data_IF_086680086879
#
_entry.id   IF_086680086879
#
_cell.length_a   1.000
_cell.length_b   1.000
_cell.length_c   1.000
_cell.angle_alpha   90.00
_cell.angle_beta   90.00
_cell.angle_gamma   90.00
#
_symmetry.space_group_name_H-M   'P 1'
#
loop_
_entity.id
_entity.type
_entity.pdbx_description
1 polymer ?
#
# COMPACT_ATOMS: atom_id res chain seq x y z
N UNK A 1 -17.19 -10.43 26.77
CA UNK A 1 -16.50 -11.43 26.04
C UNK A 1 -16.58 -10.98 24.15
N UNK A 2 -15.99 -10.39 24.13
CA UNK A 2 -15.48 -10.65 22.49
C UNK A 2 -14.90 -11.14 21.79
N UNK A 3 -15.34 -11.88 20.91
CA UNK A 3 -15.21 -12.99 20.44
C UNK A 3 -14.03 -12.45 19.32
N UNK A 4 -12.82 -13.64 19.50
CA UNK A 4 -11.57 -13.25 19.38
C UNK A 4 -11.55 -13.97 17.28
N UNK A 5 -11.67 -12.65 16.78
CA UNK A 5 -12.01 -13.26 15.29
C UNK A 5 -10.55 -14.03 14.73
N UNK A 6 -10.71 -15.10 14.37
CA UNK A 6 -9.60 -16.16 14.46
C UNK A 6 -8.33 -16.02 12.73
N UNK A 7 -8.74 -14.85 12.73
CA UNK A 7 -7.97 -14.40 11.55
C UNK A 7 -6.53 -13.02 12.10
N UNK A 8 -7.24 -12.88 13.26
CA UNK A 8 -6.37 -11.63 14.38
C UNK A 8 -4.66 -12.32 14.57
N UNK A 9 -5.32 -13.81 14.94
CA UNK A 9 -4.20 -14.78 15.63
C UNK A 9 -3.01 -15.28 14.69
N UNK A 10 -3.78 -15.92 13.85
CA UNK A 10 -2.93 -16.48 12.93
C UNK A 10 -1.39 -15.82 11.56
N UNK A 11 -1.51 -14.12 11.92
CA UNK A 11 -0.71 -13.54 10.94
C UNK A 11 0.32 -12.90 11.63
N UNK A 12 -0.01 -11.97 12.54
CA UNK A 12 1.10 -11.77 13.63
C UNK A 12 2.20 -12.20 14.21
N UNK A 13 1.10 -14.04 14.61
CA UNK A 13 2.42 -15.56 14.91
C UNK A 13 3.10 -15.40 13.85
N UNK A 14 2.59 -15.67 12.30
CA UNK A 14 3.71 -15.94 11.23
C UNK A 14 4.62 -15.16 11.29
N UNK A 15 4.43 -13.89 11.17
CA UNK A 15 5.50 -12.79 11.17
C UNK A 15 6.59 -12.36 12.70
N UNK A 16 5.82 -12.90 13.56
CA UNK A 16 6.57 -12.80 14.87
C UNK A 16 7.43 -13.85 15.33
N UNK A 17 6.78 -15.37 14.62
CA UNK A 17 7.53 -16.63 14.93
C UNK A 17 8.59 -16.44 13.77
N UNK A 18 8.29 -16.23 12.92
CA UNK A 18 9.28 -15.75 11.80
C UNK A 18 10.55 -14.97 12.47
N UNK A 19 10.43 -14.10 12.77
CA UNK A 19 11.14 -13.06 13.13
C UNK A 19 12.07 -13.73 14.17
N UNK A 20 12.06 -14.76 15.44
CA UNK A 20 13.23 -15.43 16.42
C UNK A 20 13.19 -16.87 15.93
N UNK A 21 12.33 -17.49 15.32
CA UNK A 21 12.65 -18.71 15.41
C UNK A 21 13.66 -19.59 13.97
N UNK A 22 14.70 -18.69 13.56
CA UNK A 22 14.94 -19.25 12.79
C UNK A 22 16.86 -19.17 12.98
N UNK A 23 17.42 -19.46 13.77
CA UNK A 23 18.53 -20.65 14.35
C UNK A 23 18.55 -21.48 15.28
N UNK A 24 18.20 -22.45 15.50
CA UNK A 24 18.52 -23.66 16.21
C UNK A 24 17.75 -24.84 15.87
N UNK A 25 18.75 -25.54 14.30
CA UNK A 25 18.76 -26.95 13.63
C UNK A 25 19.45 -26.68 13.06
N UNK A 26 20.96 -26.92 12.58
CA UNK A 26 22.20 -27.36 11.96
C UNK A 26 21.83 -29.08 12.16
N UNK A 27 21.40 -29.94 11.11
CA UNK A 27 21.48 -31.05 11.74
C UNK A 27 21.46 -32.15 10.41
N UNK A 28 22.33 -32.70 9.90
CA UNK A 28 22.14 -32.94 8.25
C UNK A 28 21.60 -34.95 8.51
N UNK A 29 20.40 -34.65 7.59
CA UNK A 29 19.98 -35.85 6.94
C UNK A 29 19.20 -36.10 5.76
N UNK A 30 19.76 -37.20 5.40
CA UNK A 30 19.77 -37.92 3.85
C UNK A 30 18.45 -38.09 3.33
N UNK A 31 17.63 -38.33 2.77
CA UNK A 31 16.28 -38.57 1.86
C UNK A 31 15.97 -39.67 1.78
N UNK A 32 15.14 -40.41 1.99
CA UNK A 32 14.05 -41.46 1.51
C UNK A 32 12.65 -41.41 1.71
N UNK A 33 12.13 -42.04 1.07
CA UNK A 33 10.97 -41.34 0.24
C UNK A 33 9.58 -41.22 0.37
N UNK A 34 9.10 -40.71 -0.75
CA UNK A 34 7.58 -39.76 -0.37
C UNK A 34 6.59 -40.53 -0.89
N UNK A 35 5.47 -40.67 0.11
CA UNK A 35 3.84 -41.01 -0.57
C UNK A 35 3.25 -40.47 -0.71
N UNK A 36 2.12 -40.08 -1.58
CA UNK A 36 1.77 -38.89 -1.70
C UNK A 36 0.31 -38.63 -2.18
N UNK A 37 -0.50 -37.73 -1.84
CA UNK A 37 -1.77 -37.34 -2.36
C UNK A 37 -2.07 -35.42 -2.59
N UNK A 38 -2.54 -34.85 -3.28
CA UNK A 38 -2.28 -34.41 -4.88
C UNK A 38 -2.23 -32.92 -4.76
N UNK A 39 -1.42 -32.43 -5.71
CA UNK A 39 -0.99 -30.99 -5.79
C UNK A 39 -2.32 -30.60 -7.21
N UNK A 40 -2.36 -29.22 -6.18
CA UNK A 40 -3.53 -28.24 -7.56
C UNK A 40 -2.33 -28.23 -8.69
N UNK A 41 -2.92 -28.20 -9.78
CA UNK A 41 -2.42 -27.80 -11.16
C UNK A 41 -2.09 -26.05 -11.19
N UNK A 42 -0.61 -25.80 -11.22
CA UNK A 42 0.05 -24.86 -11.77
C UNK A 42 0.05 -24.99 -13.51
N UNK A 43 -0.16 -24.12 -14.00
CA UNK A 43 -0.09 -23.91 -15.38
C UNK A 43 0.74 -23.26 -15.94
N UNK A 44 1.85 -23.64 -16.43
CA UNK A 44 3.33 -23.28 -16.83
C UNK A 44 3.14 -22.73 -18.26
N UNK A 45 3.79 -21.49 -18.36
CA UNK A 45 4.58 -20.86 -19.44
C UNK A 45 5.34 -22.31 -20.41
N UNK A 46 5.07 -22.78 -21.73
CA UNK A 46 5.91 -23.51 -22.50
C UNK A 46 6.17 -22.33 -23.53
N UNK A 47 7.27 -22.48 -23.95
CA UNK A 47 8.25 -22.16 -25.03
C UNK A 47 8.28 -22.79 -26.05
N UNK A 48 7.62 -22.70 -27.74
CA UNK A 48 8.59 -23.14 -28.60
C UNK A 48 7.91 -22.14 -29.81
N UNK A 49 8.35 -21.49 -30.94
CA UNK A 49 10.32 -22.45 -31.40
C UNK A 49 10.50 -21.05 -32.32
N UNK A 50 11.92 -21.61 -32.85
CA UNK A 50 12.25 -20.83 -34.77
C UNK A 50 13.23 -19.91 -34.11
N UNK A 51 14.30 -19.44 -34.23
CA UNK A 51 15.40 -18.88 -34.97
C UNK A 51 15.37 -18.66 -36.73
N UNK A 52 15.05 -18.13 -37.78
CA UNK A 52 15.01 -17.78 -38.45
C UNK A 52 15.88 -16.30 -38.75
N UNK A 53 16.98 -16.54 -39.53
CA UNK A 53 17.93 -15.68 -39.72
C UNK A 53 17.42 -14.36 -40.72
N UNK A 54 17.05 -13.10 -40.74
CA UNK A 54 16.83 -12.44 -41.87
C UNK A 54 17.51 -10.96 -41.45
N UNK A 55 18.32 -10.48 -42.31
CA UNK A 55 19.15 -9.10 -42.05
C UNK A 55 18.48 -8.19 -41.75
N UNK A 56 18.88 -6.97 -41.64
CA UNK A 56 18.72 -5.91 -41.04
C UNK A 56 17.97 -5.00 -41.89
N UNK A 57 16.36 -5.01 -42.00
CA UNK A 57 15.65 -4.33 -43.07
C UNK A 57 15.35 -2.66 -42.09
N UNK A 58 15.97 -1.42 -42.69
CA UNK A 58 16.24 -0.25 -42.51
C UNK A 58 14.62 -0.28 -42.65
N UNK A 59 14.04 -0.22 -41.87
CA UNK A 59 12.60 0.64 -41.90
C UNK A 59 11.82 1.18 -41.05
N UNK A 60 11.31 2.55 -41.90
CA UNK A 60 11.16 4.02 -41.29
C UNK A 60 10.38 4.58 -39.87
N UNK A 61 11.22 4.96 -39.15
CA UNK A 61 10.49 5.82 -38.46
C UNK A 61 9.21 6.50 -39.01
N UNK A 62 7.61 6.15 -38.90
CA UNK A 62 6.93 6.74 -39.22
C UNK A 62 6.32 7.91 -38.46
N UNK A 63 6.79 8.70 -39.12
CA UNK A 63 6.25 9.94 -38.52
C UNK A 63 4.82 10.19 -37.98
N UNK A 64 4.56 10.16 -36.25
CA UNK A 64 3.38 10.08 -35.33
C UNK A 64 2.77 11.43 -36.65
N UNK A 65 1.20 10.96 -37.19
CA UNK A 65 0.60 12.28 -37.78
C UNK A 65 0.05 13.54 -36.92
N UNK A 66 0.39 14.72 -37.46
CA UNK A 66 -0.20 15.70 -36.65
C UNK A 66 -1.26 15.89 -35.93
N UNK A 67 -1.29 15.54 -34.66
CA UNK A 67 -2.89 15.69 -33.82
C UNK A 67 -3.50 17.45 -33.85
N UNK A 68 -4.32 17.05 -35.14
CA UNK A 68 -5.39 18.37 -34.81
C UNK A 68 -7.03 17.86 -34.92
N UNK A 69 -7.51 18.95 -34.01
CA UNK A 69 -8.89 19.04 -33.57
C UNK A 69 -9.11 18.34 -32.48
N UNK A 70 -10.05 18.74 -31.77
CA UNK A 70 -10.98 17.63 -30.44
C UNK A 70 -10.99 16.48 -30.91
N UNK A 71 -10.04 15.40 -29.73
CA UNK A 71 -9.92 14.24 -30.02
C UNK A 71 -9.30 13.50 -31.14
N UNK A 72 -8.37 13.70 -31.44
CA UNK A 72 -8.08 13.57 -32.69
C UNK A 72 -7.23 11.92 -32.92
N UNK A 73 -7.46 11.17 -31.73
CA UNK A 73 -7.27 9.35 -31.89
C UNK A 73 -8.59 9.18 -32.30
N UNK A 74 -9.56 9.45 -32.50
CA UNK A 74 -11.27 9.00 -32.12
C UNK A 74 -10.96 8.90 -33.77
N UNK A 75 -10.52 9.63 -34.82
CA UNK A 75 -10.68 9.17 -36.59
C UNK A 75 -10.19 7.76 -36.28
N UNK A 76 -8.64 7.30 -35.54
CA UNK A 76 -8.29 5.72 -36.15
C UNK A 76 -8.85 4.59 -35.69
N UNK A 77 -9.28 3.77 -35.96
CA UNK A 77 -9.47 2.25 -35.52
C UNK A 77 -8.70 1.81 -34.29
N UNK A 78 -9.27 1.22 -33.65
CA UNK A 78 -8.57 0.86 -31.96
C UNK A 78 -7.84 0.66 -32.00
N UNK A 79 -7.35 -1.10 -32.80
CA UNK A 79 -6.64 -1.15 -33.00
C UNK A 79 -4.66 -0.37 -33.83
N UNK A 80 -4.78 0.62 -34.32
CA UNK A 80 -3.99 1.38 -34.87
C UNK A 80 -3.31 2.57 -33.69
N UNK A 81 -4.46 2.58 -32.50
CA UNK A 81 -3.53 3.13 -31.81
C UNK A 81 -3.15 2.51 -30.92
N UNK A 82 -2.87 1.61 -30.56
CA UNK A 82 -1.56 0.35 -29.93
C UNK A 82 -0.45 0.84 -30.57
N UNK A 83 0.14 1.11 -28.99
CA UNK A 83 1.45 1.72 -28.83
C UNK A 83 1.98 3.19 -29.83
N UNK A 84 0.54 3.83 -29.77
CA UNK A 84 0.46 5.49 -30.33
C UNK A 84 1.70 6.32 -29.59
N UNK A 85 1.86 6.35 -28.45
CA UNK A 85 2.43 7.29 -27.92
C UNK A 85 3.99 6.69 -27.66
N UNK A 86 5.13 7.59 -27.28
CA UNK A 86 6.61 7.00 -26.70
C UNK A 86 6.79 7.45 -25.97
N UNK A 87 6.14 8.19 -24.80
CA UNK A 87 5.94 8.53 -23.78
C UNK A 87 4.74 9.02 -22.53
N UNK A 88 4.80 9.43 -21.58
CA UNK A 88 3.79 9.56 -21.09
C UNK A 88 3.86 10.94 -21.00
N UNK A 89 2.71 11.08 -20.71
CA UNK A 89 1.68 12.79 -21.17
C UNK A 89 2.54 13.08 -19.87
N UNK A 90 2.93 14.96 -20.19
CA UNK A 90 3.13 15.60 -18.65
C UNK A 90 2.14 15.75 -17.99
N UNK A 91 2.26 16.36 -16.95
CA UNK A 91 1.04 16.62 -16.15
C UNK A 91 0.46 18.36 -16.16
N UNK A 92 -0.57 18.35 -16.36
CA UNK A 92 -1.79 19.29 -16.70
C UNK A 92 -2.90 19.42 -15.84
N UNK A 93 -3.28 18.80 -15.33
CA UNK A 93 -4.17 18.53 -14.39
C UNK A 93 -3.88 19.25 -13.34
N UNK A 94 -4.41 20.06 -12.82
CA UNK A 94 -4.89 20.45 -11.07
C UNK A 94 -5.16 19.81 -10.47
N UNK A 95 -4.43 19.13 -9.26
CA UNK A 95 -4.92 17.78 -8.74
C UNK A 95 -5.74 18.47 -7.21
N UNK A 96 -5.90 19.96 -7.05
CA UNK A 96 -6.93 20.18 -6.24
C UNK A 96 -8.48 20.49 -6.81
N UNK A 97 -8.75 19.88 -7.99
CA UNK A 97 -10.08 20.08 -8.74
C UNK A 97 -10.40 18.86 -8.30
N UNK A 98 -11.86 18.85 -8.89
CA UNK A 98 -12.24 17.39 -9.32
C UNK A 98 -12.98 17.31 -10.87
N UNK A 99 -12.56 15.70 -10.87
CA UNK A 99 -12.97 15.06 -12.22
C UNK A 99 -13.95 14.23 -12.42
N UNK A 100 -14.42 14.57 -13.52
CA UNK A 100 -15.66 13.30 -13.68
C UNK A 100 -15.11 12.77 -15.72
N UNK A 101 -15.07 11.21 -15.55
CA UNK A 101 -15.69 10.43 -16.49
C UNK A 101 -16.65 10.41 -16.70
N UNK A 102 -17.29 10.60 -17.99
CA UNK A 102 -18.69 9.83 -18.70
C UNK A 102 -18.00 8.56 -19.49
N UNK A 103 -18.64 7.19 -19.34
CA UNK A 103 -17.77 6.55 -19.84
C UNK A 103 -19.35 5.98 -20.95
N UNK A 104 -19.23 6.93 -22.15
CA UNK A 104 -20.32 6.08 -22.75
C UNK A 104 -20.13 4.48 -23.23
N UNK A 105 -21.21 3.90 -22.92
CA UNK A 105 -20.98 2.49 -23.51
C UNK A 105 -22.22 2.51 -24.40
N UNK A 106 -22.59 1.14 -25.22
CA UNK A 106 -23.57 0.65 -26.10
C UNK A 106 -24.69 0.18 -25.04
N UNK A 107 -24.24 -0.03 -23.62
CA UNK A 107 -25.20 -0.29 -22.62
C UNK A 107 -25.85 0.79 -21.65
N UNK A 108 -25.75 1.72 -22.00
CA UNK A 108 -25.63 3.12 -21.21
C UNK A 108 -24.28 3.81 -21.07
N UNK A 109 -24.70 5.25 -20.43
CA UNK A 109 -23.32 5.80 -19.45
C UNK A 109 -23.13 5.05 -17.93
N UNK A 110 -21.99 4.87 -17.85
CA UNK A 110 -21.12 4.86 -16.53
C UNK A 110 -20.53 6.40 -15.66
N UNK A 111 -20.75 6.98 -14.79
CA UNK A 111 -20.09 8.26 -14.74
C UNK A 111 -19.35 7.61 -13.08
N UNK A 112 -18.53 8.38 -13.26
CA UNK A 112 -16.94 7.78 -12.21
C UNK A 112 -16.56 9.81 -12.17
N UNK A 113 -16.11 9.88 -10.66
CA UNK A 113 -15.46 10.53 -9.95
C UNK A 113 -14.23 9.89 -9.77
N UNK A 114 -13.23 11.14 -10.49
CA UNK A 114 -11.39 10.24 -10.30
C UNK A 114 -11.04 11.23 -9.11
N UNK A 115 -9.77 10.54 -8.56
CA UNK A 115 -8.82 11.22 -7.34
C UNK A 115 -8.12 11.87 -7.49
N UNK A 116 -7.77 12.86 -8.17
CA UNK A 116 -6.92 13.71 -8.54
C UNK A 116 -5.70 14.09 -7.42
N UNK A 117 -6.46 14.09 -6.16
CA UNK A 117 -6.07 14.47 -4.73
C UNK A 117 -4.84 13.03 -4.44
N UNK A 118 -5.46 11.96 -4.87
CA UNK A 118 -4.43 10.32 -4.45
C UNK A 118 -3.56 9.93 -5.54
N UNK A 119 -4.16 10.00 -6.44
CA UNK A 119 -3.46 9.44 -8.04
C UNK A 119 -3.03 10.22 -8.91
N UNK A 120 -2.53 11.69 -8.73
CA UNK A 120 -2.31 12.61 -9.93
C UNK A 120 -2.12 12.11 -10.93
N UNK A 121 -0.72 11.45 -11.17
CA UNK A 121 -0.74 11.12 -12.42
C UNK A 121 -0.97 10.07 -13.13
N UNK A 122 -1.79 9.28 -12.40
CA UNK A 122 -2.85 8.09 -13.21
C UNK A 122 -4.05 9.18 -13.69
N UNK A 123 -4.57 9.91 -12.93
CA UNK A 123 -5.52 10.74 -13.46
C UNK A 123 -5.18 11.42 -14.95
N UNK A 124 -3.86 12.18 -14.36
CA UNK A 124 -3.83 13.20 -15.42
C UNK A 124 -3.10 11.80 -16.97
N UNK A 125 -2.96 10.70 -16.75
CA UNK A 125 -3.09 9.68 -18.00
C UNK A 125 -4.06 9.66 -18.32
N UNK A 126 -4.80 9.24 -17.52
CA UNK A 126 -6.19 8.87 -17.96
C UNK A 126 -7.14 9.97 -18.43
N UNK A 127 -6.85 11.22 -17.95
CA UNK A 127 -7.73 12.29 -18.79
C UNK A 127 -7.05 12.47 -19.95
N UNK A 128 -5.47 12.87 -20.19
CA UNK A 128 -5.14 12.46 -21.12
C UNK A 128 -5.44 11.60 -22.44
N UNK A 129 -5.65 10.69 -21.75
CA UNK A 129 -6.27 9.43 -23.25
C UNK A 129 -7.11 9.82 -23.47
N UNK A 130 -8.57 9.86 -22.90
CA UNK A 130 -9.37 10.27 -23.18
C UNK A 130 -9.92 11.57 -24.14
N UNK A 131 -9.41 12.78 -23.51
CA UNK A 131 -9.17 14.01 -24.62
C UNK A 131 -8.60 13.56 -25.65
N UNK A 132 -7.52 12.56 -25.87
CA UNK A 132 -6.98 12.17 -27.06
C UNK A 132 -8.16 11.59 -28.03
N UNK A 133 -8.96 11.07 -27.25
CA UNK A 133 -10.14 9.83 -27.61
C UNK A 133 -9.96 8.40 -28.50
N UNK A 134 -8.48 8.33 -27.24
CA UNK A 134 -8.15 7.12 -27.27
C UNK A 134 -8.49 5.54 -27.04
N UNK A 135 -9.57 5.94 -26.03
CA UNK A 135 -11.06 4.89 -25.79
C UNK A 135 -11.78 4.69 -26.45
N UNK A 136 -12.02 5.59 -27.87
CA UNK A 136 -13.37 5.38 -28.59
C UNK A 136 -13.30 4.09 -28.87
N UNK A 137 -14.66 3.42 -29.42
CA UNK A 137 -14.75 2.07 -29.72
C UNK A 137 -13.59 1.15 -29.09
N UNK A 138 -13.18 1.12 -27.90
CA UNK A 138 -12.26 0.06 -27.30
C UNK A 138 -13.37 -0.53 -26.80
N UNK A 139 -13.42 -2.31 -26.17
CA UNK A 139 -14.29 -3.13 -25.51
C UNK A 139 -13.81 -3.46 -24.41
N UNK A 140 -14.62 -3.39 -22.84
CA UNK A 140 -14.93 -4.19 -22.17
C UNK A 140 -14.41 -5.80 -22.45
N UNK A 141 -12.83 -5.78 -22.68
CA UNK A 141 -12.58 -7.25 -23.32
C UNK A 141 -12.49 -8.28 -22.50
N UNK A 142 -12.41 -8.08 -20.74
CA UNK A 142 -12.97 -8.79 -19.86
C UNK A 142 -13.86 -8.65 -18.60
N UNK A 143 -14.37 -9.26 -18.79
CA UNK A 143 -15.78 -9.10 -17.26
C UNK A 143 -16.17 -10.56 -16.82
N UNK A 144 -16.00 -10.28 -15.94
CA UNK A 144 -15.82 -10.89 -14.55
C UNK A 144 -17.24 -11.28 -13.54
N UNK A 145 -18.03 -12.18 -13.48
CA UNK A 145 -18.58 -12.07 -12.54
C UNK A 145 -18.81 -11.79 -10.99
N UNK A 146 -18.55 -10.91 -9.79
CA UNK A 146 -18.54 -10.62 -8.83
C UNK A 146 -16.38 -10.36 -9.09
N UNK A 147 -16.31 -10.00 -9.93
CA UNK A 147 -14.89 -9.84 -9.74
C UNK A 147 -15.18 -8.40 -9.89
N UNK A 148 -14.90 -7.86 -12.02
CA UNK A 148 -14.53 -6.63 -12.11
C UNK A 148 -14.87 -6.74 -13.44
N UNK A 149 -14.83 -5.75 -14.53
CA UNK A 149 -15.02 -4.86 -15.47
C UNK A 149 -13.90 -4.76 -16.08
N UNK A 150 -12.83 -5.29 -17.01
CA UNK A 150 -11.60 -4.65 -17.34
C UNK A 150 -12.00 -4.07 -18.88
N UNK A 151 -10.98 -2.85 -19.37
CA UNK A 151 -11.54 -2.19 -20.39
C UNK A 151 -10.19 -1.42 -20.58
N UNK A 152 -9.84 -0.15 -21.79
CA UNK A 152 -8.57 0.11 -22.30
C UNK A 152 -7.65 0.00 -22.96
N UNK A 153 -7.73 -1.23 -23.38
CA UNK A 153 -6.72 -2.08 -24.43
C UNK A 153 -7.72 -1.47 -26.15
N UNK A 154 -6.78 -0.68 -26.63
CA UNK A 154 -6.86 -0.79 -27.57
C UNK A 154 -7.18 -1.76 -29.00
N UNK A 155 -6.49 -3.03 -28.38
CA UNK A 155 -6.70 -4.12 -29.49
C UNK A 155 -7.49 -5.00 -29.13
N UNK A 156 -8.37 -5.13 -28.12
CA UNK A 156 -8.91 -5.83 -27.28
C UNK A 156 -8.61 -7.46 -26.72
N UNK A 157 -7.65 -7.62 -26.60
CA UNK A 157 -6.48 -9.14 -26.34
C UNK A 157 -6.32 -9.00 -25.26
N UNK A 158 -6.32 -8.34 -24.66
CA UNK A 158 -5.49 -8.32 -22.91
C UNK A 158 -4.14 -7.11 -22.76
N UNK A 159 -3.29 -7.51 -23.88
CA UNK A 159 -2.02 -7.22 -24.04
C UNK A 159 -1.70 -5.87 -24.70
N UNK A 160 -2.54 -5.20 -25.31
CA UNK A 160 -2.78 -3.75 -26.12
C UNK A 160 -2.47 -2.66 -24.90
N UNK A 161 -1.87 -1.64 -25.02
CA UNK A 161 -1.21 -0.35 -24.27
C UNK A 161 -0.83 1.10 -25.10
N UNK A 162 -0.84 2.31 -24.35
CA UNK A 162 -0.54 3.47 -25.15
C UNK A 162 0.63 3.70 -25.45
N UNK A 163 1.81 2.85 -25.39
CA UNK A 163 2.87 2.65 -26.07
C UNK A 163 4.01 3.02 -24.60
N UNK A 164 3.77 3.63 -23.42
CA UNK A 164 4.55 3.64 -22.61
C UNK A 164 3.89 2.84 -21.10
N UNK A 165 4.62 3.14 -20.21
CA UNK A 165 4.31 2.52 -18.62
C UNK A 165 4.74 3.54 -17.30
N UNK A 166 3.95 3.68 -16.54
CA UNK A 166 4.15 4.41 -15.59
C UNK A 166 3.65 3.71 -13.88
N UNK A 167 4.50 4.34 -13.16
CA UNK A 167 4.77 4.00 -11.40
C UNK A 167 3.15 3.99 -10.96
N UNK A 168 3.12 3.22 -9.90
CA UNK A 168 1.77 2.75 -9.19
C UNK A 168 1.69 3.92 -7.97
N UNK A 169 0.65 4.51 -7.69
CA UNK A 169 0.57 5.47 -6.70
C UNK A 169 -0.85 4.77 -5.92
N UNK A 170 -0.48 4.71 -4.70
CA UNK A 170 -1.05 4.26 -3.10
C UNK A 170 -0.83 5.16 -2.13
N UNK A 171 -2.41 5.74 -2.35
CA UNK A 171 -3.11 6.70 -0.88
C UNK A 171 -3.68 6.12 0.57
N UNK A 172 -3.63 6.58 1.73
CA UNK A 172 -4.41 6.27 2.71
C UNK A 172 -5.51 6.30 2.29
N UNK A 173 -6.25 5.39 3.08
CA UNK A 173 -8.16 5.76 3.19
C UNK A 173 -8.49 4.98 1.71
N UNK A 174 -7.54 4.70 0.58
CA UNK A 174 -8.37 4.22 -0.26
C UNK A 174 -7.74 2.64 -0.66
N UNK A 175 -9.05 2.21 -0.45
CA UNK A 175 -8.85 0.52 -0.20
C UNK A 175 -9.71 -0.37 -1.28
N UNK A 176 -10.01 -1.30 -1.74
CA UNK A 176 -10.76 -2.00 -2.61
C UNK A 176 -11.78 -2.86 -1.50
N UNK A 177 -12.19 -1.62 -1.04
CA UNK A 177 -13.37 -1.95 -0.07
C UNK A 177 -14.97 -2.25 -0.43
N UNK A 178 -15.37 -1.96 -1.40
CA UNK A 178 -16.72 -1.64 -2.18
C UNK A 178 -16.65 -1.68 -3.43
N UNK A 179 -17.56 -2.13 -4.33
CA UNK A 179 -18.17 -2.20 -5.76
C UNK A 179 -17.65 -1.02 -6.35
N UNK A 180 -18.11 -0.95 -7.69
CA UNK A 180 -17.56 0.63 -8.23
C UNK A 180 -16.43 1.19 -8.27
N UNK A 181 -14.99 0.74 -8.01
CA UNK A 181 -13.82 1.41 -7.78
C UNK A 181 -12.87 1.03 -8.74
N UNK A 182 -12.82 2.41 -9.93
CA UNK A 182 -12.10 2.11 -10.70
C UNK A 182 -10.01 2.53 -10.58
N UNK A 183 -10.01 1.30 -10.72
CA UNK A 183 -8.50 1.23 -11.24
C UNK A 183 -7.60 0.89 -12.19
N UNK A 184 -6.13 1.15 -12.36
CA UNK A 184 -5.24 0.84 -13.22
C UNK A 184 -4.85 -0.61 -13.33
N UNK A 185 -5.17 -1.63 -14.45
CA UNK A 185 -4.75 -2.81 -14.98
C UNK A 185 -3.35 -2.97 -14.98
N UNK A 186 -2.56 -3.50 -14.51
CA UNK A 186 -0.91 -3.88 -14.19
C UNK A 186 -0.45 -5.05 -14.52
N UNK A 187 0.66 -5.31 -15.08
CA UNK A 187 1.36 -6.29 -15.13
C UNK A 187 2.25 -7.02 -14.25
N UNK A 188 2.32 -5.79 -12.88
CA UNK A 188 3.26 -5.81 -12.01
C UNK A 188 3.55 -4.59 -11.45
N UNK A 189 4.77 -3.99 -10.34
CA UNK A 189 4.75 -2.83 -10.62
C UNK A 189 5.74 -2.06 -11.18
N UNK A 190 5.03 -0.83 -11.49
CA UNK A 190 5.12 -0.09 -12.45
C UNK A 190 4.89 0.02 -13.54
N UNK A 191 3.93 -0.93 -14.12
CA UNK A 191 3.64 -1.58 -15.31
C UNK A 191 2.37 -0.50 -16.19
N UNK A 192 1.90 0.52 -15.19
CA UNK A 192 0.38 0.91 -15.65
C UNK A 192 0.61 1.98 -16.70
N UNK A 193 -0.74 1.55 -17.75
CA UNK A 193 -0.83 2.34 -19.19
C UNK A 193 -2.42 2.87 -19.68
N UNK A 194 -2.77 1.93 -19.98
CA UNK A 194 -3.91 2.84 -20.46
C UNK A 194 -4.81 1.47 -20.25
N UNK A 195 -4.97 0.52 -19.38
CA UNK A 195 -5.47 -0.30 -19.38
C UNK A 195 -6.39 -0.07 -18.22
N UNK A 196 -7.92 -0.22 -17.55
CA UNK A 196 -8.25 0.07 -16.21
C UNK A 196 -9.38 -1.13 -16.42
N UNK A 197 -9.67 -1.24 -14.73
CA UNK A 197 -10.92 -1.97 -14.52
C UNK A 197 -12.27 -1.33 -13.45
N UNK A 198 -13.01 -1.27 -13.57
CA UNK A 198 -14.51 -1.32 -12.51
C UNK A 198 -14.55 -2.76 -11.39
N UNK A 199 -14.42 -2.42 -10.29
CA UNK A 199 -14.87 -3.47 -9.65
C UNK A 199 -16.43 -3.55 -9.49
N UNK A 200 -17.00 -5.27 -9.34
CA UNK A 200 -17.94 -5.44 -8.93
C UNK A 200 -18.08 -5.87 -7.32
N UNK A 201 -17.44 -6.17 -6.76
CA UNK A 201 -17.58 -6.61 -4.92
C UNK A 201 -15.93 -5.88 -4.39
N UNK A 202 -15.66 -5.84 -3.47
CA UNK A 202 -14.59 -5.89 -2.32
C UNK A 202 -13.07 -6.84 -3.06
N UNK A 203 -12.56 -5.96 -2.92
CA UNK A 203 -11.30 -7.33 -3.57
C UNK A 203 -9.87 -6.80 -3.11
N UNK A 204 -9.73 -7.40 -1.78
CA UNK A 204 -8.81 -6.86 -1.12
C UNK A 204 -7.79 -6.95 -1.22
N UNK A 205 -7.18 -8.28 -2.10
CA UNK A 205 -6.16 -9.13 -2.54
C UNK A 205 -5.49 -8.31 -3.73
N UNK A 206 -5.88 -6.98 -4.35
CA UNK A 206 -5.14 -6.55 -5.22
C UNK A 206 -5.13 -4.89 -4.32
N UNK A 207 -5.24 -4.63 -2.71
CA UNK A 207 -4.62 -3.97 -2.12
C UNK A 207 -3.16 -3.43 -2.21
N UNK A 208 -2.39 -2.56 -2.56
CA UNK A 208 -1.01 -2.49 -3.06
C UNK A 208 -0.27 -3.06 -4.23
N UNK A 209 -1.50 -3.10 -5.20
CA UNK A 209 -0.77 -3.82 -6.28
C UNK A 209 -1.41 -2.83 -6.87
N UNK A 210 -2.72 -2.17 -7.19
CA UNK A 210 -3.26 -1.79 -7.94
C UNK A 210 -3.88 -0.28 -8.08
N UNK A 211 -3.60 0.83 -8.73
CA UNK A 211 -3.96 2.23 -8.21
C UNK A 211 -5.07 2.50 -8.47
N UNK A 212 -6.14 2.83 -7.62
CA UNK A 212 -6.86 3.23 -7.30
C UNK A 212 -7.24 4.51 -7.59
N UNK A 213 -8.01 5.38 -8.71
CA UNK A 213 -7.93 6.22 -9.39
C UNK A 213 -9.21 7.21 -9.64
N UNK A 214 -10.51 6.45 -9.01
CA UNK A 214 -12.00 7.25 -8.96
C UNK A 214 -12.90 5.77 -8.74
N UNK A 215 -13.92 6.35 -8.76
CA UNK A 215 -15.44 5.53 -8.29
C UNK A 215 -16.83 5.86 -8.41
N UNK A 216 -17.33 4.73 -9.41
CA UNK A 216 -18.66 5.19 -9.99
C UNK A 216 -19.22 6.23 -8.94
N UNK A 217 -20.11 6.95 -9.83
CA UNK A 217 -21.27 7.59 -8.53
C UNK A 217 -22.53 7.76 -9.81
N UNK A 218 -22.94 7.13 -10.62
CA UNK A 218 -23.86 7.34 -11.87
C UNK A 218 -23.57 5.74 -12.58
N UNK A 219 -24.71 5.49 -12.91
CA UNK A 219 -24.92 3.93 -13.91
C UNK A 219 -24.49 2.48 -13.27
N UNK A 220 -24.40 2.68 -12.02
CA UNK A 220 -24.24 1.23 -11.36
C UNK A 220 -24.74 0.05 -12.08
N UNK A 221 -25.98 0.13 -12.50
CA UNK A 221 -26.40 -0.77 -12.87
C UNK A 221 -26.73 -1.05 -14.62
N UNK A 222 -25.80 0.00 -14.92
CA UNK A 222 -25.22 -0.28 -16.52
C UNK A 222 -23.83 -1.03 -16.49
N UNK A 223 -23.24 -0.52 -15.12
CA UNK A 223 -21.81 -1.81 -14.83
C UNK A 223 -22.42 -2.95 -14.95
N UNK A 224 -23.35 -3.47 -14.49
CA UNK A 224 -24.04 -4.58 -13.78
C UNK A 224 -24.44 -5.33 -15.07
N UNK A 225 -24.82 -4.78 -16.27
CA UNK A 225 -25.81 -5.36 -17.72
C UNK A 225 -24.55 -5.27 -18.25
N UNK A 226 -22.88 -5.04 -17.64
CA UNK A 226 -22.30 -5.32 -19.47
C UNK A 226 -22.00 -6.72 -19.16
N UNK A 227 -21.95 -7.08 -20.16
CA UNK A 227 -21.88 -8.51 -21.04
C UNK A 227 -20.92 -9.53 -20.55
N UNK A 228 -20.87 -10.59 -19.28
CA UNK A 228 -19.79 -11.24 -18.58
C UNK A 228 -18.87 -11.85 -20.23
N UNK A 229 -17.63 -11.89 -19.76
CA UNK A 229 -16.95 -12.37 -21.04
C UNK A 229 -15.32 -12.16 -20.20
N UNK A 230 -15.11 -14.00 -20.15
CA UNK A 230 -13.83 -14.18 -19.45
C UNK A 230 -12.90 -14.64 -20.70
N UNK A 231 -12.11 -14.49 -21.26
CA UNK A 231 -11.24 -14.93 -22.34
C UNK A 231 -10.19 -16.29 -22.58
N UNK A 232 -10.51 -16.82 -20.85
CA UNK A 232 -9.87 -18.14 -20.75
C UNK A 232 -10.80 -19.04 -21.09
N UNK A 233 -12.08 -19.07 -21.27
CA UNK A 233 -12.94 -19.68 -21.87
C UNK A 233 -13.19 -19.36 -23.58
N UNK A 234 -12.85 -18.52 -24.00
CA UNK A 234 -12.39 -18.71 -25.81
C UNK A 234 -13.94 -17.94 -26.42
N UNK A 235 -14.50 -16.89 -25.64
CA UNK A 235 -15.82 -16.97 -26.09
C UNK A 235 -15.79 -16.08 -27.39
N UNK A 236 -16.48 -16.44 -28.64
CA UNK A 236 -16.90 -16.11 -29.50
C UNK A 236 -17.32 -15.02 -30.52
N UNK A 237 -17.64 -13.77 -29.18
CA UNK A 237 -18.37 -12.56 -29.45
C UNK A 237 -17.40 -11.74 -28.75
N UNK A 238 -17.61 -10.23 -28.93
CA UNK A 238 -17.01 -9.20 -28.77
C UNK A 238 -17.43 -8.57 -27.41
N UNK A 239 -16.33 -7.65 -26.11
CA UNK A 239 -17.06 -7.29 -25.45
C UNK A 239 -17.63 -5.75 -25.83
N UNK A 240 -18.41 -5.50 -24.51
CA UNK A 240 -19.83 -4.04 -25.15
C UNK A 240 -18.52 -3.26 -24.94
N UNK A 241 -19.11 -2.31 -26.17
CA UNK A 241 -18.21 -1.24 -26.37
C UNK A 241 -18.08 0.13 -25.84
N UNK A 242 -17.07 0.37 -25.54
CA UNK A 242 -17.09 2.18 -25.11
C UNK A 242 -17.09 3.40 -26.22
N UNK A 243 -18.39 3.92 -26.47
CA UNK A 243 -18.62 4.69 -27.23
C UNK A 243 -17.72 6.05 -27.31
N UNK A 244 -17.30 6.63 -26.19
CA UNK A 244 -16.33 7.66 -26.37
C UNK A 244 -16.02 7.91 -24.41
N UNK A 245 -15.03 8.53 -24.01
CA UNK A 245 -14.78 9.05 -22.33
C UNK A 245 -15.09 10.70 -22.43
N UNK A 246 -15.49 10.99 -22.04
CA UNK A 246 -15.76 12.69 -21.41
C UNK A 246 -15.29 13.04 -20.35
N UNK A 247 -14.89 14.06 -20.27
CA UNK A 247 -14.13 14.42 -18.99
C UNK A 247 -14.83 15.43 -19.03
N UNK A 248 -15.43 16.13 -17.76
CA UNK A 248 -15.66 17.08 -16.87
C UNK A 248 -14.55 17.71 -15.48
N UNK A 249 -14.60 18.90 -15.85
CA UNK A 249 -13.31 19.46 -14.32
C UNK A 249 -14.30 20.85 -13.55
N UNK A 250 -14.54 20.34 -12.31
CA UNK A 250 -15.29 21.46 -11.57
C UNK A 250 -14.59 22.00 -10.23
N UNK A 251 -15.46 22.54 -9.33
CA UNK A 251 -15.09 23.03 -7.98
C UNK A 251 -15.37 22.11 -6.91
N UNK A 252 -16.30 20.99 -7.37
CA UNK A 252 -16.95 20.32 -6.15
C UNK A 252 -16.97 18.80 -6.68
N UNK A 253 -17.15 18.25 -5.46
CA UNK A 253 -17.65 16.88 -5.07
C UNK A 253 -18.79 16.40 -5.38
N UNK A 254 -19.39 15.25 -6.00
CA UNK A 254 -20.50 15.09 -5.74
C UNK A 254 -20.74 13.66 -5.01
N UNK A 255 -19.53 12.79 -5.21
CA UNK A 255 -19.30 12.03 -3.88
C UNK A 255 -19.81 12.46 -2.50
N UNK A 256 -20.24 12.13 -1.78
CA UNK A 256 -20.65 12.62 -0.74
C UNK A 256 -19.39 12.89 0.45
N UNK A 257 -19.23 14.36 1.06
CA UNK A 257 -18.39 14.69 1.77
C UNK A 257 -17.89 13.10 2.58
N UNK A 258 -16.92 12.63 2.00
CA UNK A 258 -16.45 11.71 3.13
C UNK A 258 -16.62 11.70 4.67
N UNK A 259 -17.40 10.80 5.49
CA UNK A 259 -17.39 11.47 7.15
C UNK A 259 -15.74 11.59 7.01
N UNK A 260 -15.46 12.60 7.47
CA UNK A 260 -14.13 13.56 7.72
C UNK A 260 -13.30 12.13 7.57
N UNK A 261 -12.39 11.96 6.43
CA UNK A 261 -11.42 10.76 6.47
C UNK A 261 -10.46 11.34 7.84
N UNK A 262 -10.25 10.47 8.24
CA UNK A 262 -8.85 11.22 9.30
C UNK A 262 -7.82 12.65 8.89
N UNK A 263 -7.60 13.17 9.31
CA UNK A 263 -7.27 14.71 8.83
C UNK A 263 -6.47 14.56 8.07
N UNK A 264 -6.71 14.93 6.59
CA UNK A 264 -5.78 14.87 5.12
C UNK A 264 -4.20 14.44 5.65
N UNK A 265 -3.54 13.48 5.19
CA UNK A 265 -2.34 13.26 6.05
C UNK A 265 -1.44 13.85 6.26
N UNK A 266 -1.03 14.75 7.24
CA UNK A 266 0.11 15.67 7.13
C UNK A 266 1.20 15.24 6.46
N UNK A 267 1.30 16.19 6.21
CA UNK A 267 2.78 15.69 4.65
C UNK A 267 3.48 15.17 5.35
N UNK A 268 3.82 15.80 6.76
CA UNK A 268 5.08 15.74 7.20
C UNK A 268 4.49 15.91 8.94
N UNK A 269 4.97 14.61 9.75
CA UNK A 269 4.69 15.23 11.14
C UNK A 269 5.62 15.70 11.70
N UNK A 270 5.07 17.06 12.42
CA UNK A 270 5.54 18.13 12.57
C UNK A 270 7.46 18.15 13.94
N UNK A 271 7.98 18.83 13.02
CA UNK A 271 9.73 18.73 13.32
C UNK A 271 9.96 19.87 14.94
N UNK A 272 9.24 20.71 14.44
CA UNK A 272 9.02 21.86 15.46
C UNK A 272 7.90 21.40 16.73
N UNK A 273 7.45 21.16 17.66
CA UNK A 273 7.00 21.04 18.96
C UNK A 273 7.37 22.53 19.57
N UNK A 274 6.62 23.31 19.13
CA UNK A 274 6.93 24.78 20.10
C UNK A 274 6.26 24.36 21.41
N UNK A 275 5.00 23.30 21.51
CA UNK A 275 4.81 23.00 22.88
C UNK A 275 4.44 21.33 22.81
N UNK A 276 5.35 20.61 22.91
CA UNK A 276 5.64 18.91 23.20
C UNK A 276 4.72 18.46 24.32
N UNK A 277 3.91 19.21 24.58
CA UNK A 277 2.95 18.92 26.48
C UNK A 277 1.56 19.07 25.65
N UNK A 278 1.39 19.50 24.34
CA UNK A 278 -0.13 19.39 23.59
C UNK A 278 -0.68 18.25 23.33
N UNK A 279 0.57 17.43 22.83
CA UNK A 279 0.23 16.09 22.64
C UNK A 279 -0.94 15.89 21.33
N UNK A 280 -0.98 16.60 20.51
CA UNK A 280 -2.50 16.75 19.34
C UNK A 280 -3.04 15.83 18.85
N UNK A 281 -2.08 14.53 18.74
CA UNK A 281 -2.83 13.37 18.20
C UNK A 281 -3.53 12.51 19.74
N UNK A 282 -3.00 12.64 20.97
CA UNK A 282 -3.48 12.43 21.93
C UNK A 282 -5.30 11.98 22.14
N UNK A 283 -5.85 13.42 21.21
CA UNK A 283 -7.73 13.72 21.74
C UNK A 283 -8.01 12.74 19.90
N UNK A 284 -7.04 12.44 19.16
CA UNK A 284 -7.73 11.89 17.57
C UNK A 284 -7.98 10.51 18.25
N UNK A 285 -9.00 10.20 17.59
CA UNK A 285 -9.46 8.44 17.76
C UNK A 285 -8.46 7.36 17.28
N UNK A 286 -8.39 6.50 17.57
CA UNK A 286 -7.30 5.84 16.93
C UNK A 286 -7.49 5.23 16.13
N UNK A 287 -8.24 4.89 15.44
CA UNK A 287 -8.70 4.42 13.68
C UNK A 287 -8.64 5.55 12.74
N UNK A 288 -8.64 7.24 13.62
CA UNK A 288 -8.14 7.95 12.70
C UNK A 288 -6.39 8.17 12.59
N UNK A 289 -5.83 7.41 13.34
CA UNK A 289 -4.16 8.07 13.38
C UNK A 289 -3.76 6.93 12.47
N UNK A 290 -4.48 5.85 11.34
CA UNK A 290 -3.86 4.65 10.50
C UNK A 290 -3.58 5.27 9.22
N UNK A 291 -2.85 5.75 8.88
CA UNK A 291 -2.19 6.30 7.63
C UNK A 291 -2.31 7.99 8.05
N UNK A 292 -1.63 8.49 9.14
CA UNK A 292 -2.14 9.74 9.83
C UNK A 292 -0.60 10.98 8.94
N UNK A 293 0.36 9.81 8.59
CA UNK A 293 1.33 10.48 7.75
C UNK A 293 1.72 10.12 6.48
N UNK A 294 2.10 10.75 5.19
CA UNK A 294 2.98 10.11 4.30
C UNK A 294 4.11 9.97 4.20
N UNK A 295 5.01 10.66 5.09
CA UNK A 295 6.73 10.44 5.12
C UNK A 295 7.38 10.47 6.42
N UNK A 296 8.33 10.27 6.55
CA UNK A 296 9.17 9.87 7.83
C UNK A 296 9.40 11.21 7.95
N UNK A 297 9.23 11.81 9.53
CA UNK A 297 9.72 12.64 10.18
C UNK A 297 11.07 13.12 10.15
N UNK A 298 11.40 14.52 9.71
CA UNK A 298 12.82 15.08 9.51
C UNK A 298 13.85 14.39 10.90
N UNK A 299 14.76 14.72 10.75
CA UNK A 299 15.76 14.57 11.80
C UNK A 299 15.77 15.70 12.61
N UNK A 300 15.00 15.39 14.15
CA UNK A 300 14.89 16.42 14.97
C UNK A 300 15.76 16.40 15.99
N UNK A 301 16.01 15.06 16.99
CA UNK A 301 16.79 14.51 17.75
C UNK A 301 17.87 15.32 18.13
N UNK A 302 18.53 15.87 19.25
CA UNK A 302 19.86 16.68 19.25
C UNK A 302 20.86 14.90 19.57
N UNK A 303 21.43 14.75 18.42
CA UNK A 303 22.82 13.47 18.76
C UNK A 303 24.03 13.99 20.13
N UNK A 304 23.82 15.00 20.97
CA UNK A 304 24.93 15.04 22.19
C UNK A 304 23.79 14.79 23.03
N UNK A 305 22.42 14.46 23.22
CA UNK A 305 22.24 14.01 23.85
C UNK A 305 21.26 12.55 24.22
N UNK A 306 21.19 12.33 25.43
CA UNK A 306 20.52 10.39 25.01
C UNK A 306 19.15 10.87 25.91
N UNK A 307 18.63 9.74 25.31
CA UNK A 307 16.85 9.64 25.35
C UNK A 307 16.78 8.42 25.87
N UNK A 308 15.49 8.38 26.77
CA UNK A 308 14.75 7.74 27.35
C UNK A 308 13.48 7.66 26.86
N UNK A 309 12.44 6.76 26.91
CA UNK A 309 11.37 6.51 26.50
C UNK A 309 10.42 6.11 27.81
N UNK A 310 9.48 6.53 28.62
CA UNK A 310 8.57 5.76 29.50
C UNK A 310 7.26 5.40 28.54
N UNK A 311 7.48 3.96 29.04
CA UNK A 311 5.93 3.33 28.16
C UNK A 311 5.32 3.20 29.78
N UNK A 312 4.07 4.11 29.33
CA UNK A 312 3.42 3.66 30.97
C UNK A 312 1.90 2.77 30.29
N UNK A 313 1.85 2.34 31.99
CA UNK A 313 0.17 1.11 31.79
C UNK A 313 -0.41 1.07 33.04
N UNK A 314 -1.56 0.48 32.72
CA UNK A 314 -2.38 0.34 34.06
C UNK A 314 -1.43 -0.45 35.03
N UNK A 315 -0.94 -1.21 33.85
CA UNK A 315 0.08 -2.51 35.43
C UNK A 315 1.56 -1.87 35.52
N UNK A 316 1.91 -0.49 35.26
CA UNK A 316 2.86 -0.15 35.96
C UNK A 316 3.85 0.64 34.50
N UNK A 317 4.85 1.61 34.91
CA UNK A 317 5.82 2.30 33.99
C UNK A 317 6.77 1.02 33.40
N UNK A 318 6.99 1.17 32.45
CA UNK A 318 8.53 0.41 31.94
C UNK A 318 9.24 1.87 30.84
N UNK A 319 10.72 1.92 31.25
CA UNK A 319 11.81 3.00 31.36
C UNK A 319 12.57 2.25 29.88
N UNK A 320 12.29 2.64 28.99
CA UNK A 320 13.68 2.55 27.74
C UNK A 320 14.77 2.89 27.96
N UNK A 321 15.80 2.88 27.87
CA UNK A 321 16.90 3.49 26.96
C UNK A 321 16.89 3.51 25.61
N UNK A 322 17.35 4.46 24.94
CA UNK A 322 16.85 4.60 23.50
C UNK A 322 18.69 4.79 23.02
N UNK A 323 18.42 3.85 21.89
CA UNK A 323 19.92 3.83 21.20
C UNK A 323 20.60 4.69 20.37
N UNK A 324 20.30 6.02 20.52
CA UNK A 324 20.28 6.97 19.93
C UNK A 324 21.63 7.71 19.15
N UNK A 325 23.04 6.84 19.47
CA UNK A 325 24.35 7.03 19.12
C UNK A 325 24.56 6.10 17.72
N UNK A 326 23.75 4.87 18.01
CA UNK A 326 23.64 3.89 17.01
C UNK A 326 22.96 3.76 16.05
N UNK A 327 21.24 4.07 16.66
CA UNK A 327 20.05 4.14 15.41
C UNK A 327 19.49 5.09 15.76
N UNK A 328 19.83 6.57 15.02
CA UNK A 328 19.40 7.91 14.92
C UNK A 328 18.24 7.99 14.94
N UNK A 329 17.75 7.22 13.41
CA UNK A 329 16.61 7.42 12.66
C UNK A 329 15.64 6.55 13.54
N UNK A 330 16.03 5.63 13.83
CA UNK A 330 14.99 4.88 14.39
C UNK A 330 14.50 5.47 16.06
N UNK A 331 15.47 5.96 16.78
CA UNK A 331 14.99 6.86 17.66
C UNK A 331 14.39 8.01 17.45
N UNK A 332 14.70 9.04 16.41
CA UNK A 332 14.13 9.83 15.99
C UNK A 332 12.57 10.09 15.84
N UNK A 333 12.36 8.72 15.00
CA UNK A 333 10.89 8.23 14.58
C UNK A 333 10.23 8.16 15.70
N UNK A 334 10.63 7.03 16.53
CA UNK A 334 9.91 7.20 18.03
C UNK A 334 9.67 8.44 18.43
N UNK A 335 10.35 9.21 19.08
CA UNK A 335 10.66 10.05 19.59
C UNK A 335 9.66 11.79 19.26
N UNK A 336 9.46 11.62 17.80
CA UNK A 336 8.60 12.47 17.53
C UNK A 336 6.84 11.61 17.57
N UNK A 337 6.94 10.40 16.84
CA UNK A 337 5.69 10.20 17.16
C UNK A 337 5.15 9.81 18.65
N UNK A 338 5.98 9.57 19.74
CA UNK A 338 5.69 9.99 20.97
C UNK A 338 5.73 11.28 22.06
N UNK A 339 6.33 11.98 21.21
CA UNK A 339 5.62 13.53 21.49
C UNK A 339 4.36 14.32 20.71
N UNK A 340 3.90 13.92 19.99
CA UNK A 340 2.92 13.64 19.17
C UNK A 340 1.49 13.26 19.36
N UNK A 341 1.28 12.49 20.80
CA UNK A 341 1.05 11.71 21.69
C UNK A 341 0.13 10.47 20.65
N UNK A 342 1.10 10.03 19.61
CA UNK A 342 0.51 9.35 18.66
C UNK A 342 -0.09 7.68 19.15
N UNK A 343 0.85 7.32 20.55
CA UNK A 343 0.86 6.07 21.08
C UNK A 343 -0.03 5.80 22.23
N UNK A 344 -0.98 7.39 22.52
CA UNK A 344 -1.72 7.65 23.69
C UNK A 344 -2.71 6.33 23.40
N UNK A 345 -3.49 5.80 24.58
CA UNK A 345 -4.47 4.98 24.81
C UNK A 345 -4.75 3.64 23.80
N UNK A 346 -3.27 3.00 22.64
CA UNK A 346 -3.13 2.33 22.24
C UNK A 346 -3.47 0.85 22.79
N UNK A 347 -4.00 -0.02 21.97
CA UNK A 347 -4.03 -1.25 22.47
C UNK A 347 -2.55 -2.26 22.63
N UNK A 348 -2.62 -3.02 23.75
CA UNK A 348 -1.13 -3.83 23.39
C UNK A 348 -2.19 -4.66 22.16
N UNK A 349 -1.41 -4.81 20.86
CA UNK A 349 -1.98 -5.45 19.88
C UNK A 349 -1.87 -7.01 20.17
N UNK A 350 -0.95 -7.49 20.32
CA UNK A 350 -0.14 -9.24 20.95
C UNK A 350 0.70 -9.14 21.35
N UNK A 351 0.27 -10.51 22.38
CA UNK A 351 1.28 -10.73 23.26
C UNK A 351 1.50 -12.18 23.45
N UNK A 352 3.22 -12.75 22.44
CA UNK A 352 3.05 -14.23 22.72
C UNK A 352 3.81 -14.20 23.76
N UNK A 353 3.28 -15.45 24.99
CA UNK A 353 3.75 -15.23 26.36
C UNK A 353 5.18 -15.86 25.82
N UNK A 354 6.45 -15.45 26.47
CA UNK A 354 8.02 -15.86 26.14
C UNK A 354 8.54 -15.54 25.44
N UNK A 355 7.83 -14.66 24.31
CA UNK A 355 8.56 -14.51 23.36
C UNK A 355 8.64 -12.93 23.06
N UNK A 356 7.52 -12.62 23.04
CA UNK A 356 7.96 -10.92 22.41
C UNK A 356 6.10 -10.39 23.11
N UNK A 357 5.99 -9.11 23.08
CA UNK A 357 5.11 -8.09 22.79
C UNK A 357 5.00 -7.74 21.88
N UNK A 358 3.70 -7.32 21.08
CA UNK A 358 3.42 -6.21 19.68
C UNK A 358 2.76 -4.90 20.28
N UNK A 359 3.46 -3.73 19.97
CA UNK A 359 2.14 -2.35 20.14
C UNK A 359 2.72 -1.76 18.64
N UNK A 360 2.12 -0.32 18.85
CA UNK A 360 2.08 0.50 18.05
C UNK A 360 0.95 0.23 16.82
N UNK A 361 0.41 0.08 16.57
CA UNK A 361 -0.43 -0.64 15.90
C UNK A 361 -2.20 0.18 16.42
N UNK A 362 -2.59 1.45 15.40
CA UNK A 362 -3.77 1.92 16.13
C UNK A 362 -4.97 1.36 16.15
N UNK A 363 -5.51 0.49 14.92
CA UNK A 363 -6.69 0.17 14.75
C UNK A 363 -6.15 -1.41 14.90
N UNK A 364 -5.68 -1.85 15.36
CA UNK A 364 -4.99 -3.10 16.28
C UNK A 364 -5.30 -4.54 14.76
N UNK A 365 -4.18 -3.91 13.92
CA UNK A 365 -4.55 -4.77 12.46
C UNK A 365 -2.92 -4.33 12.08
N UNK A 366 -2.10 -5.77 10.94
CA UNK A 366 -1.11 -5.46 10.74
C UNK A 366 -0.58 -4.22 9.56
N UNK A 367 -1.93 -3.88 9.37
CA UNK A 367 -1.43 -2.88 8.02
C UNK A 367 -2.38 -1.40 8.53
N UNK A 368 -2.26 -1.38 9.91
CA UNK A 368 -3.05 -0.41 10.38
C UNK A 368 -1.28 0.57 11.24
N UNK A 369 -0.89 1.37 10.72
CA UNK A 369 0.58 2.40 11.19
C UNK A 369 0.12 3.60 10.84
N UNK A 370 1.16 4.56 11.09
CA UNK A 370 1.52 5.97 10.65
C UNK A 370 1.58 6.19 9.42
N UNK A 371 1.14 5.45 8.80
CA UNK A 371 1.38 6.06 7.08
C UNK A 371 2.31 5.99 6.19
N UNK A 372 3.78 5.86 6.81
CA UNK A 372 4.97 5.37 5.83
C UNK A 372 5.99 4.22 6.60
N UNK A 373 7.00 3.88 5.53
CA UNK A 373 7.83 3.27 5.93
C UNK A 373 9.22 3.91 5.98
N UNK A 374 10.00 3.61 6.70
CA UNK A 374 11.61 3.92 6.45
C UNK A 374 12.35 3.43 6.62
N UNK A 375 13.67 3.51 5.97
CA UNK A 375 14.83 2.53 6.39
C UNK A 375 15.47 3.25 7.64
N UNK A 376 15.94 2.23 8.70
CA UNK A 376 16.51 2.22 10.24
C UNK A 376 17.59 1.39 10.05
N UNK A 377 18.76 1.94 11.11
CA UNK A 377 20.05 1.34 11.21
C UNK A 377 19.76 -0.41 11.21
N UNK A 378 20.92 -0.88 10.55
CA UNK A 378 21.05 -2.42 11.07
C UNK A 378 22.70 -2.46 11.09
N UNK A 379 22.61 -4.10 11.81
CA UNK A 379 23.98 -4.19 12.11
C UNK A 379 24.65 -3.49 13.47
N UNK A 380 23.65 -3.13 14.25
CA UNK A 380 24.21 -2.89 15.98
C UNK A 380 25.56 -2.73 16.55
N UNK A 381 25.91 -2.44 16.92
CA UNK A 381 26.84 -3.18 18.15
C UNK A 381 26.33 -3.83 19.21
N UNK A 382 25.19 -3.27 19.54
CA UNK A 382 24.70 -3.29 21.14
C UNK A 382 23.79 -4.75 20.51
N UNK A 383 23.92 -5.52 20.96
CA UNK A 383 23.46 -7.08 21.71
C UNK A 383 22.07 -7.28 21.67
N UNK A 384 20.83 -7.91 21.45
CA UNK A 384 19.70 -7.32 21.70
C UNK A 384 19.69 -8.84 23.11
N UNK A 385 18.79 -8.18 23.95
CA UNK A 385 18.07 -8.87 24.78
C UNK A 385 16.58 -9.21 25.82
N UNK A 386 16.32 -9.37 26.43
CA UNK A 386 14.95 -9.11 27.04
C UNK A 386 14.92 -7.76 27.06
N UNK A 387 13.67 -7.53 26.67
CA UNK A 387 13.27 -5.89 26.70
C UNK A 387 13.66 -4.93 25.40
N UNK A 388 14.70 -5.77 24.55
CA UNK A 388 14.94 -4.95 23.32
C UNK A 388 13.71 -5.00 22.38
N UNK A 389 14.03 -3.63 21.67
CA UNK A 389 12.35 -2.97 20.84
C UNK A 389 13.18 -2.79 19.30
N UNK A 390 12.39 -3.18 18.93
CA UNK A 390 12.66 -2.74 17.27
C UNK A 390 11.25 -2.78 16.34
N UNK A 391 11.19 -1.82 15.14
CA UNK A 391 10.26 -1.72 14.35
C UNK A 391 9.72 -3.70 14.08
N UNK A 392 9.00 -3.70 13.45
CA UNK A 392 8.16 -4.78 12.91
C UNK A 392 8.42 -4.17 10.86
N UNK A 393 9.19 -5.54 10.75
CA UNK A 393 9.86 -5.34 9.14
C UNK A 393 8.48 -6.10 8.14
N UNK A 394 8.32 -6.05 7.28
CA UNK A 394 7.37 -6.62 6.81
C UNK A 394 7.91 -7.71 5.84
N UNK A 395 8.79 -8.19 5.55
CA UNK A 395 9.52 -9.22 5.30
C UNK A 395 10.57 -9.35 5.81
N UNK A 396 11.19 -10.38 5.84
CA UNK A 396 12.36 -10.94 6.94
C UNK A 396 13.97 -10.53 6.18
N UNK A 397 14.10 -9.81 5.37
CA UNK A 397 14.66 -9.12 4.43
C UNK A 397 14.54 -7.91 3.85
N UNK A 398 13.64 -6.98 4.46
CA UNK A 398 13.88 -6.23 4.29
C UNK A 398 14.62 -5.04 5.18
N UNK A 399 14.97 -3.91 4.23
CA UNK A 399 15.93 -2.84 5.12
C UNK A 399 15.03 -1.35 5.32
N UNK A 400 13.12 -2.46 4.97
CA UNK A 400 12.00 -1.12 4.92
C UNK A 400 11.62 -1.56 6.66
N UNK A 401 10.65 -0.87 7.15
CA UNK A 401 10.28 -0.85 8.55
C UNK A 401 8.70 -0.60 8.64
N UNK A 402 8.25 -0.99 9.16
CA UNK A 402 6.97 -0.23 10.15
C UNK A 402 7.22 1.07 10.73
N UNK A 403 6.41 2.25 10.20
CA UNK A 403 6.31 3.45 11.04
C UNK A 403 5.91 3.33 12.24
N UNK A 404 5.28 2.34 12.75
CA UNK A 404 4.61 2.81 14.22
C UNK A 404 4.62 1.21 15.21
N UNK A 405 4.66 0.23 14.61
CA UNK A 405 4.46 -1.14 14.92
C UNK A 405 6.06 -1.57 15.33
N UNK A 406 5.95 -1.76 16.67
CA UNK A 406 7.48 -2.29 17.62
C UNK A 406 7.21 -3.82 17.67
N UNK A 407 7.54 -4.08 18.24
CA UNK A 407 7.86 -5.99 18.93
C UNK A 407 9.12 -5.57 19.95
N UNK A 408 8.43 -6.56 20.91
CA UNK A 408 9.72 -6.28 22.49
C UNK A 408 9.53 -7.38 22.75
N UNK A 409 10.52 -7.91 23.38
CA UNK A 409 11.65 -9.59 23.25
C UNK A 409 11.05 -9.86 24.84
N UNK A 410 10.35 -10.64 25.11
CA UNK A 410 10.50 -11.09 26.50
C UNK A 410 11.35 -12.14 27.19
N UNK A 411 12.54 -12.57 25.85
CA UNK A 411 13.58 -13.47 26.41
C UNK A 411 14.60 -12.71 25.91
N UNK A 412 15.84 -13.08 26.84
CA UNK A 412 16.95 -12.87 25.57
C UNK A 412 16.93 -13.51 24.33
N UNK A 413 17.69 -13.11 23.13
CA UNK A 413 17.63 -12.82 21.73
C UNK A 413 19.60 -13.85 21.35
N UNK A 414 19.13 -14.52 20.54
CA UNK A 414 20.66 -14.61 19.71
C UNK A 414 21.93 -13.45 19.48
N UNK A 415 22.79 -13.50 19.83
CA UNK A 415 23.43 -12.18 19.23
C UNK A 415 23.69 -12.11 17.66
N UNK A 416 23.13 -13.18 16.91
CA UNK A 416 22.94 -13.11 15.28
C UNK A 416 21.63 -12.12 14.92
N UNK A 417 20.63 -12.31 15.56
CA UNK A 417 19.52 -11.96 15.64
C UNK A 417 19.77 -9.66 15.61
N UNK A 418 20.97 -9.28 16.35
CA UNK A 418 21.64 -8.07 15.98
C UNK A 418 21.36 -7.72 14.66
N UNK A 419 21.85 -8.88 13.59
CA UNK A 419 21.70 -7.84 12.48
C UNK A 419 21.29 -8.14 11.19
N UNK A 420 19.93 -8.68 11.55
CA UNK A 420 18.73 -8.95 10.99
C UNK A 420 17.18 -8.17 11.36
N UNK A 421 17.61 -7.31 12.30
CA UNK A 421 16.95 -5.91 12.78
C UNK A 421 17.88 -4.42 13.48
N UNK A 422 16.83 -3.82 13.25
CA UNK A 422 17.03 -2.44 13.50
C UNK A 422 16.72 -2.45 15.30
N UNK A 423 17.62 -2.77 16.60
CA UNK A 423 17.20 -2.95 17.74
C UNK A 423 17.50 -1.20 18.25
N UNK A 424 16.58 -0.88 18.40
CA UNK A 424 16.58 1.24 18.86
C UNK A 424 16.40 1.47 20.20
N UNK A 425 16.28 0.62 20.89
CA UNK A 425 16.06 0.32 22.62
C UNK A 425 16.33 -0.55 22.81
N UNK A 426 16.00 -0.59 24.64
CA UNK A 426 15.74 -1.82 25.30
C UNK A 426 15.11 -1.25 26.56
N UNK A 427 14.09 -2.34 26.96
CA UNK A 427 13.67 -1.77 28.48
C UNK A 427 14.41 -2.01 29.41
N UNK A 428 15.07 -1.37 30.17
CA UNK A 428 15.87 -1.80 31.30
C UNK A 428 15.22 -1.11 33.00
N UNK A 429 14.10 -0.60 33.18
CA UNK A 429 13.50 -1.04 34.33
C UNK A 429 11.92 -1.17 34.04
N UNK A 430 10.80 -1.71 35.09
CA UNK A 430 9.70 -2.27 34.56
C UNK A 430 9.62 -3.73 33.75
N UNK A 431 11.22 -4.05 33.85
CA UNK A 431 11.17 -5.82 32.78
C UNK A 431 9.63 -6.67 33.10
N UNK A 432 9.37 -6.53 34.73
CA UNK A 432 8.45 -7.49 35.44
C UNK A 432 7.16 -7.02 35.15
N UNK A 433 6.45 -6.08 34.60
CA UNK A 433 5.17 -5.13 33.71
C UNK A 433 5.55 -5.99 32.44
N UNK A 434 6.63 -5.79 31.84
CA UNK A 434 6.51 -6.47 30.41
C UNK A 434 5.64 -7.76 30.50
N UNK A 435 6.14 -8.95 31.52
CA UNK A 435 5.72 -9.84 31.77
C UNK A 435 4.36 -9.84 32.09
N UNK A 436 3.31 -9.12 32.77
CA UNK A 436 2.54 -9.12 32.84
C UNK A 436 1.42 -8.22 31.79
N UNK A 437 1.99 -7.73 31.18
CA UNK A 437 0.96 -7.43 29.82
C UNK A 437 -0.09 -8.26 29.07
N UNK A 438 -1.13 -8.24 28.61
CA UNK A 438 -1.66 -8.56 27.81
C UNK A 438 -2.81 -7.81 26.99
N UNK A 439 -3.29 -8.79 25.73
CA UNK A 439 -3.91 -8.05 24.54
C UNK A 439 -5.15 -7.30 25.09
N UNK A 440 -6.15 -7.59 26.32
CA UNK A 440 -6.51 -6.94 27.25
C UNK A 440 -6.23 -5.88 27.82
N UNK A 441 -4.79 -5.14 27.73
CA UNK A 441 -4.02 -3.88 28.34
C UNK A 441 -3.68 -2.96 27.29
N UNK A 442 -3.77 -1.71 27.53
CA UNK A 442 -3.46 -0.44 26.65
C UNK A 442 -2.30 0.71 27.17
N UNK A 443 -1.51 0.74 26.52
CA UNK A 443 -0.37 2.04 26.50
C UNK A 443 -0.99 3.23 27.30
N UNK A 444 -1.32 3.84 27.96
CA UNK A 444 -1.32 5.18 28.30
C UNK A 444 -0.78 6.21 27.96
N UNK A 445 0.31 6.22 27.95
CA UNK A 445 1.26 7.42 27.47
C UNK A 445 2.20 6.34 26.65
N UNK A 446 3.30 7.25 25.76
CA UNK A 446 4.76 6.80 25.53
C UNK A 446 5.28 8.18 25.72
N UNK A 447 5.90 8.95 26.50
CA UNK A 447 6.79 10.05 27.05
C UNK A 447 8.06 10.25 26.71
N UNK A 448 9.16 10.59 26.13
CA UNK A 448 10.09 10.61 26.15
C UNK A 448 10.99 12.03 27.24
N UNK A 449 12.13 11.60 27.67
CA UNK A 449 12.77 11.88 28.44
C UNK A 449 14.26 12.29 27.75
N UNK A 450 15.00 13.41 27.88
CA UNK A 450 15.90 14.25 27.27
C UNK A 450 16.87 14.27 28.15
N UNK A 451 18.57 14.06 28.35
CA UNK A 451 19.44 14.27 29.15
C UNK A 451 20.60 14.66 28.19
N UNK A 452 21.26 15.26 28.91
CA UNK A 452 22.62 16.32 28.54
C UNK A 452 22.72 17.36 28.54
N UNK A 453 23.63 18.44 28.71
CA UNK A 453 24.15 19.92 28.44
C UNK A 453 24.23 20.31 27.63
#
# INVERSE_FOLDING_TARGET
MKTLNPTRTIWLLIVALAAIALTACSGVVTPAPEEAAPAAADAAADTAAAAATAEPAEEAASAAPTLSGDRPLAAFEPVDRNNYFSEAPEMTIDPSKYYYATIKTEKGDIKVQLFADRAPATVNNFVFLANQGFYDDTTFHRVIDGFMAQAGDPTGTGAGGPGYQFADEFAPGVSFDRPGLLAMANAGPGTNGSQFFITFAPTDWLNGRHTIFGEVIEGSEILGDLTRRDPNQAPDFEGDRIESITIEETDASSLPTPTPLPPTPTPFPPTNMDDAASRPLASVPLEERTGYFNTAPDMVIDQAKTYQAIISTAKGDMVMDLYDDEAPVAVNNLVVLANLGFFDGMPINEVVPGELVVIGSPADRPDSDAGYQFQPEFNLSTAPAKGSVTYLLPLPDSTIASSSIMLIALQDLPAETASAYSFFGQIVDGVDVLDQLTSDDVIDTITIEESGE
#
